data_IF_803473124353
#
_entry.id   IF_803473124353
#
_cell.length_a   1.000
_cell.length_b   1.000
_cell.length_c   1.000
_cell.angle_alpha   90.00
_cell.angle_beta   90.00
_cell.angle_gamma   90.00
#
_symmetry.space_group_name_H-M   'P 1'
#
loop_
_entity.id
_entity.type
_entity.pdbx_description
1 polymer ?
#
# COMPACT_ATOMS: atom_id res chain seq x y z
N UNK A 1 10.34 -1.17 -9.97
CA UNK A 1 9.52 -1.64 -11.37
C UNK A 1 8.98 -0.57 -11.29
N UNK A 2 8.40 0.03 -12.40
CA UNK A 2 6.99 0.70 -12.53
C UNK A 2 5.99 0.01 -12.30
N UNK A 3 4.55 0.19 -11.75
CA UNK A 3 3.32 -0.37 -11.85
C UNK A 3 2.61 0.02 -12.54
N UNK A 4 1.78 -0.60 -13.26
CA UNK A 4 0.67 -0.26 -14.05
C UNK A 4 -0.79 -0.33 -13.14
N UNK A 5 -1.72 0.45 -12.88
CA UNK A 5 -2.74 0.26 -12.77
C UNK A 5 -3.56 -1.06 -12.60
N UNK A 6 -3.55 -1.36 -13.19
CA UNK A 6 -4.20 -2.63 -13.52
C UNK A 6 -3.31 -3.90 -13.26
N UNK A 7 -1.88 -3.75 -12.77
CA UNK A 7 -1.49 -4.88 -12.03
C UNK A 7 -1.53 -4.69 -10.75
N UNK A 8 -1.87 -3.41 -9.94
CA UNK A 8 -2.02 -3.31 -8.60
C UNK A 8 -2.60 -4.13 -8.01
N UNK A 9 -3.41 -4.75 -8.08
CA UNK A 9 -4.60 -5.74 -7.14
C UNK A 9 -3.61 -6.66 -7.38
N UNK A 10 -3.17 -7.37 -8.39
CA UNK A 10 -2.08 -8.45 -8.12
C UNK A 10 -0.81 -8.19 -7.67
N UNK A 11 -0.44 -6.86 -6.94
CA UNK A 11 0.96 -7.04 -6.66
C UNK A 11 0.52 -6.85 -5.01
N UNK A 12 -0.59 -6.07 -4.93
CA UNK A 12 -0.98 -5.82 -3.04
C UNK A 12 -1.39 -7.24 -2.40
N UNK A 13 -2.14 -8.39 -3.62
CA UNK A 13 -2.59 -9.32 -3.00
C UNK A 13 -1.39 -10.31 -2.74
N UNK A 14 -0.55 -10.62 -3.88
CA UNK A 14 0.61 -11.34 -3.81
C UNK A 14 1.68 -11.43 -2.27
N UNK A 15 1.45 -9.75 -2.42
CA UNK A 15 2.99 -9.39 -1.79
C UNK A 15 2.98 -9.16 0.11
N UNK A 16 1.27 -8.30 0.19
CA UNK A 16 1.16 -7.84 1.28
C UNK A 16 -0.26 -8.96 2.36
N UNK A 17 -0.65 -9.13 1.75
CA UNK A 17 -1.89 -10.36 2.43
C UNK A 17 -1.56 -11.09 3.25
N UNK A 18 -2.02 -10.99 4.22
CA UNK A 18 -1.71 -11.60 5.63
C UNK A 18 -0.80 -11.05 6.32
N UNK A 19 0.58 -10.23 5.72
CA UNK A 19 1.71 -9.93 6.22
C UNK A 19 1.29 -8.91 7.18
N UNK A 20 2.35 -8.73 8.08
CA UNK A 20 2.58 -7.42 8.90
C UNK A 20 3.25 -6.40 7.59
N UNK A 21 2.14 -5.08 7.49
CA UNK A 21 2.64 -4.21 7.23
C UNK A 21 2.66 -2.76 7.79
N UNK A 22 3.46 -1.87 7.39
CA UNK A 22 3.39 -0.44 7.66
C UNK A 22 2.89 0.53 6.68
N UNK A 23 1.79 1.27 6.74
CA UNK A 23 1.79 1.80 5.77
C UNK A 23 1.94 3.40 6.12
N UNK A 24 3.24 4.54 5.58
CA UNK A 24 3.47 5.62 5.51
C UNK A 24 3.08 6.85 4.66
N UNK A 25 2.84 7.72 5.17
CA UNK A 25 2.25 8.71 4.85
C UNK A 25 2.94 9.72 4.76
N UNK A 26 2.82 10.74 3.87
CA UNK A 26 4.30 12.26 3.97
C UNK A 26 3.57 13.04 2.86
N UNK A 27 3.68 14.08 3.31
CA UNK A 27 2.56 15.32 2.51
C UNK A 27 1.73 16.24 3.13
N UNK A 28 0.68 16.25 3.00
CA UNK A 28 -0.39 16.94 3.16
C UNK A 28 -0.81 16.33 4.74
N UNK A 29 -0.89 15.02 4.45
CA UNK A 29 -0.69 14.20 5.67
C UNK A 29 0.07 13.49 6.20
N UNK A 30 0.38 13.60 7.49
CA UNK A 30 1.70 12.22 7.68
C UNK A 30 1.07 11.30 8.91
N UNK A 31 1.38 10.08 8.57
CA UNK A 31 0.80 9.47 9.51
C UNK A 31 1.50 8.00 9.21
N UNK A 32 1.54 7.23 10.18
CA UNK A 32 1.75 5.77 10.19
C UNK A 32 1.05 4.63 11.02
N UNK A 33 0.46 3.76 10.05
CA UNK A 33 -0.16 2.97 10.79
C UNK A 33 0.18 1.44 10.34
N UNK A 34 0.15 0.91 11.52
CA UNK A 34 0.95 -1.00 11.92
C UNK A 34 -0.46 -1.52 11.16
N UNK A 35 -0.17 -2.76 10.37
CA UNK A 35 -1.33 -3.15 9.90
C UNK A 35 -0.61 -5.28 10.58
N UNK A 36 -1.93 -5.70 11.38
CA UNK A 36 -1.00 -6.83 11.62
C UNK A 36 -2.07 -8.16 10.61
N UNK A 37 -1.59 -9.03 9.74
CA UNK A 37 -2.39 -9.59 9.07
C UNK A 37 -3.26 -9.24 8.30
N UNK A 38 -2.42 -8.03 7.59
CA UNK A 38 -3.07 -7.07 6.61
C UNK A 38 -4.02 -7.78 5.66
N UNK A 39 -5.15 -7.31 5.60
CA UNK A 39 -5.88 -7.27 3.83
C UNK A 39 -5.65 -5.89 2.97
N UNK A 40 -4.68 -6.35 2.04
CA UNK A 40 -4.90 -5.51 0.64
C UNK A 40 -5.51 -6.16 -0.23
N UNK A 41 -6.26 -4.50 -0.67
CA UNK A 41 -7.50 -5.24 -1.50
C UNK A 41 -7.26 -3.51 -2.85
N UNK A 42 -7.06 -3.37 -3.88
CA UNK A 42 -7.19 -2.62 -4.65
C UNK A 42 -8.37 -3.20 -5.84
N UNK A 43 -9.39 -2.06 -5.91
CA UNK A 43 -10.68 -2.10 -6.98
C UNK A 43 -9.81 -1.31 -7.70
N UNK A 44 -10.37 -1.99 -8.88
CA UNK A 44 -9.99 -1.09 -10.18
C UNK A 44 -10.99 0.09 -10.77
N UNK A 45 -12.08 -0.62 -10.77
CA UNK A 45 -13.11 0.08 -11.05
C UNK A 45 -13.26 1.43 -10.20
N UNK A 46 -13.18 1.43 -9.46
CA UNK A 46 -13.76 2.57 -8.24
C UNK A 46 -12.26 3.66 -8.31
N UNK A 47 -10.99 2.58 -8.09
CA UNK A 47 -9.94 3.29 -7.73
C UNK A 47 -9.36 3.39 -6.42
N UNK A 48 -9.92 2.36 -5.55
CA UNK A 48 -9.58 2.66 -4.02
C UNK A 48 -8.63 1.39 -3.50
N UNK A 49 -7.65 1.67 -3.11
CA UNK A 49 -7.15 0.82 -1.90
C UNK A 49 -7.18 1.05 -1.03
N UNK A 50 -7.94 -0.46 -0.60
CA UNK A 50 -8.18 -0.80 0.72
C UNK A 50 -7.49 -1.68 1.42
N UNK A 51 -6.89 -1.44 3.15
CA UNK A 51 -5.74 -2.07 4.14
C UNK A 51 -6.81 -1.96 5.29
N UNK A 52 -7.13 -3.34 5.70
CA UNK A 52 -7.60 -3.68 6.65
C UNK A 52 -6.98 -4.83 7.98
N UNK A 53 -6.79 -4.68 8.74
CA UNK A 53 -7.07 -5.30 9.60
C UNK A 53 -7.61 -5.70 10.72
N UNK A 54 -7.91 -6.50 12.03
CA UNK A 54 -8.78 -6.21 12.58
C UNK A 54 -8.61 -5.56 13.75
N UNK A 55 -8.04 -4.48 13.65
CA UNK A 55 -8.47 -3.24 14.73
C UNK A 55 -8.29 -1.75 14.00
N UNK A 56 -7.73 -2.41 12.76
CA UNK A 56 -7.30 -0.50 11.85
C UNK A 56 -7.89 -1.16 10.48
N UNK A 57 -8.50 0.26 9.54
CA UNK A 57 -9.08 0.27 8.06
C UNK A 57 -8.71 1.39 7.41
N UNK A 58 -8.16 1.12 6.34
CA UNK A 58 -8.10 2.65 5.66
C UNK A 58 -8.51 2.33 4.22
N UNK A 59 -9.07 3.30 3.45
CA UNK A 59 -9.48 3.41 1.75
C UNK A 59 -8.65 4.34 1.69
N UNK A 60 -7.83 4.24 0.39
CA UNK A 60 -7.28 5.75 -0.23
C UNK A 60 -7.78 5.77 -1.51
N UNK A 61 -7.98 6.74 -1.76
CA UNK A 61 -8.23 7.06 -3.70
C UNK A 61 -7.12 7.43 -3.77
N UNK A 62 -6.88 6.52 -4.99
CA UNK A 62 -5.95 6.24 -5.89
C UNK A 62 -6.29 7.14 -7.43
N UNK A 63 -7.26 7.52 -7.54
CA UNK A 63 -7.85 8.31 -8.67
C UNK A 63 -6.85 9.34 -9.16
N UNK A 64 -5.75 9.97 -8.54
CA UNK A 64 -4.86 11.02 -8.50
C UNK A 64 -3.17 10.49 -8.76
N UNK A 65 -3.23 9.29 -8.67
CA UNK A 65 -2.09 8.71 -8.33
C UNK A 65 -0.75 9.15 -9.76
N UNK A 66 -0.05 9.73 -9.45
CA UNK A 66 1.06 9.78 -10.28
C UNK A 66 2.16 9.14 -11.08
N UNK A 67 2.76 8.37 -9.76
CA UNK A 67 3.51 7.39 -9.87
C UNK A 67 3.29 6.11 -9.03
N UNK A 68 3.43 4.93 -9.44
CA UNK A 68 3.86 4.15 -8.48
C UNK A 68 4.86 3.05 -8.96
N UNK A 69 5.85 3.02 -7.83
CA UNK A 69 7.07 1.78 -7.78
C UNK A 69 6.82 0.53 -6.72
N UNK A 70 7.43 -0.52 -7.66
CA UNK A 70 7.23 -1.69 -6.57
C UNK A 70 8.96 -2.16 -6.24
N UNK A 71 9.40 -2.25 -5.58
CA UNK A 71 10.32 -3.11 -5.00
C UNK A 71 10.61 -4.15 -4.61
N UNK A 72 10.64 -5.24 -5.45
CA UNK A 72 10.76 -6.56 -5.21
C UNK A 72 11.52 -7.14 -3.82
N UNK A 73 13.12 -6.43 -4.15
CA UNK A 73 13.64 -6.90 -3.37
C UNK A 73 14.03 -6.39 -1.95
N UNK A 74 13.18 -5.27 -1.70
CA UNK A 74 12.85 -4.74 -0.43
C UNK A 74 11.27 -4.55 0.03
N UNK A 75 10.77 -5.29 -0.69
CA UNK A 75 9.15 -5.28 -0.93
C UNK A 75 8.05 -4.44 -0.17
N UNK A 76 7.92 -3.08 -0.75
CA UNK A 76 7.59 -1.95 -0.46
C UNK A 76 7.07 -1.58 -2.14
N UNK A 77 6.08 -1.04 -1.62
CA UNK A 77 5.08 -0.22 -3.19
C UNK A 77 5.00 1.51 -2.22
N UNK A 78 5.65 1.86 -3.37
CA UNK A 78 5.19 3.71 -2.90
C UNK A 78 4.96 3.65 -4.37
N UNK A 79 3.40 4.87 -3.96
CA UNK A 79 2.58 5.41 -4.55
C UNK A 79 3.26 7.47 -4.44
N UNK A 80 3.00 7.84 -5.68
CA UNK A 80 3.08 9.57 -4.99
C UNK A 80 1.63 9.80 -5.98
N UNK A 81 0.55 10.89 -5.32
CA UNK A 81 -0.48 11.05 -5.92
C UNK A 81 0.10 12.72 -6.38
N UNK A 82 -0.79 13.04 -7.31
CA UNK A 82 -0.24 14.63 -8.23
C UNK A 82 -0.91 15.51 -7.39
N UNK A 83 -1.24 15.48 -5.92
CA UNK A 83 -1.28 16.81 -5.16
C UNK A 83 -0.02 16.52 -3.83
N UNK A 84 1.27 15.71 -4.45
CA UNK A 84 2.55 15.83 -3.53
C UNK A 84 2.40 14.72 -2.48
N UNK A 85 1.23 13.89 -1.72
CA UNK A 85 0.68 13.15 -1.30
C UNK A 85 1.30 11.56 -1.52
N UNK A 86 2.76 11.67 -0.61
CA UNK A 86 3.36 9.81 -0.54
C UNK A 86 3.10 9.02 0.13
N UNK A 87 2.75 7.65 -0.54
CA UNK A 87 2.45 6.74 0.14
C UNK A 87 3.08 5.76 0.15
N UNK A 88 3.78 4.78 0.99
CA UNK A 88 4.76 3.53 1.05
C UNK A 88 4.33 2.72 2.02
N UNK A 89 3.78 1.01 1.18
CA UNK A 89 3.26 0.12 1.92
C UNK A 89 4.67 -0.75 2.02
N UNK A 90 5.20 -0.97 3.46
CA UNK A 90 5.90 -1.93 3.50
C UNK A 90 5.96 -3.94 4.20
N UNK A 91 6.21 -4.11 3.68
CA UNK A 91 6.22 -5.70 4.90
C UNK A 91 7.54 -5.45 5.93
N UNK A 92 6.34 -5.54 6.77
CA UNK A 92 7.58 -6.09 8.34
C UNK A 92 7.61 -7.36 8.70
N UNK A 93 8.24 -7.56 8.42
CA UNK A 93 9.14 -9.26 8.41
C UNK A 93 9.35 -9.31 10.34
N UNK A 94 8.40 -9.60 10.83
CA UNK A 94 8.91 -9.63 12.65
C UNK A 94 9.42 -11.46 12.82
N UNK A 95 9.28 -12.03 12.23
CA UNK A 95 9.48 -12.99 12.13
C UNK A 95 11.23 -13.75 12.67
N UNK A 96 11.00 -14.00 13.52
CA UNK A 96 12.30 -13.81 14.34
C UNK A 96 12.61 -15.38 14.18
N UNK A 97 12.42 -15.84 13.69
CA UNK A 97 12.88 -16.31 13.42
C UNK A 97 13.00 -17.15 13.46
#
# INVERSE_FOLDING_TARGET
>A
MIVKEKELNKIVKDNFYLNNVLLEMEGALNCNIYFINAVCKYKYKTGILIIFDMLNSINIDLASQYEMIFDEKENYLKIRLDNGQDLKISVINNKKN
#
